data_IF_938560683549
#
_entry.id   IF_938560683549
#
_cell.length_a   1.000
_cell.length_b   1.000
_cell.length_c   1.000
_cell.angle_alpha   90.00
_cell.angle_beta   90.00
_cell.angle_gamma   90.00
#
_symmetry.space_group_name_H-M   'P 1'
#
loop_
_entity.id
_entity.type
_entity.pdbx_description
1 polymer ?
#
# COMPACT_ATOMS: atom_id res chain seq x y z
N UNK A 1 -9.09 2.20 8.40
CA UNK A 1 -7.88 1.06 7.81
C UNK A 1 -8.35 -0.02 7.27
N UNK A 2 -8.36 0.17 5.23
CA UNK A 2 -8.46 -0.97 4.47
C UNK A 2 -7.73 -1.77 4.24
N UNK A 3 -6.73 -2.65 4.87
CA UNK A 3 -6.08 -3.60 4.95
C UNK A 3 -6.53 -4.39 4.29
N UNK A 4 -5.50 -4.63 2.76
CA UNK A 4 -5.57 -5.90 2.21
C UNK A 4 -4.66 -7.49 2.63
N UNK A 5 -5.75 -8.02 2.71
CA UNK A 5 -5.02 -9.95 3.35
C UNK A 5 -4.48 -9.78 2.53
N UNK A 6 -3.16 -10.76 2.32
CA UNK A 6 -2.63 -11.84 1.95
C UNK A 6 -4.05 -13.07 1.36
N UNK A 7 -3.68 -12.95 -0.10
CA UNK A 7 -4.13 -14.61 -0.54
C UNK A 7 -3.80 -15.22 -0.17
N UNK A 8 -4.08 -16.29 0.47
CA UNK A 8 -4.46 -17.20 0.02
C UNK A 8 -3.46 -18.54 -0.68
N UNK A 9 -3.37 -18.18 -1.87
CA UNK A 9 -3.06 -18.68 -2.94
C UNK A 9 -1.28 -18.75 -3.03
N UNK A 10 -0.57 -18.22 -2.22
CA UNK A 10 0.84 -17.80 -2.47
C UNK A 10 1.43 -18.88 -1.24
N UNK A 11 1.55 -20.45 -1.04
CA UNK A 11 1.33 -21.52 -0.30
C UNK A 11 3.21 -21.81 -0.35
N UNK A 12 3.46 -21.54 -1.92
CA UNK A 12 4.99 -21.89 -1.91
C UNK A 12 6.14 -20.66 -1.87
N UNK A 13 5.76 -19.58 -1.53
CA UNK A 13 6.15 -18.49 -1.46
C UNK A 13 6.95 -17.72 0.02
N UNK A 14 7.83 -18.31 0.42
CA UNK A 14 8.47 -18.43 1.51
C UNK A 14 8.74 -16.52 1.71
N UNK A 15 8.85 -15.77 0.53
CA UNK A 15 8.36 -14.21 0.84
C UNK A 15 7.81 -13.75 0.08
N UNK A 16 6.77 -12.74 -0.04
CA UNK A 16 5.66 -12.31 -1.04
C UNK A 16 7.11 -12.18 -2.31
N UNK A 17 6.55 -12.56 -3.13
CA UNK A 17 7.73 -12.54 -4.76
C UNK A 17 7.05 -11.43 -5.42
N UNK A 18 7.88 -11.21 -6.28
CA UNK A 18 7.75 -10.01 -6.93
C UNK A 18 6.17 -9.79 -7.81
N UNK A 19 5.54 -11.15 -8.55
CA UNK A 19 4.08 -11.47 -8.77
C UNK A 19 3.25 -11.32 -7.91
N UNK A 20 3.70 -11.96 -6.67
CA UNK A 20 2.22 -11.68 -6.01
C UNK A 20 1.91 -10.62 -5.53
N UNK A 21 2.89 -9.22 -5.28
CA UNK A 21 3.17 -7.86 -5.11
C UNK A 21 2.45 -7.31 -6.20
N UNK A 22 2.97 -7.71 -7.35
CA UNK A 22 2.10 -6.72 -8.50
C UNK A 22 0.05 -7.28 -8.31
N UNK A 23 -0.13 -8.48 -8.31
CA UNK A 23 -1.60 -8.77 -8.05
C UNK A 23 -2.40 -7.98 -7.04
N UNK A 24 -1.75 -7.76 -5.50
CA UNK A 24 -1.71 -7.29 -4.35
C UNK A 24 -2.17 -5.64 -4.85
N UNK A 25 -1.02 -4.95 -5.74
CA UNK A 25 -0.94 -3.62 -6.34
C UNK A 25 -2.80 -3.87 -6.65
N UNK A 26 -2.72 -4.45 -8.09
CA UNK A 26 -3.92 -4.37 -8.68
C UNK A 26 -5.37 -4.91 -8.01
N UNK A 27 -5.14 -5.49 -6.90
CA UNK A 27 -6.62 -5.68 -6.63
C UNK A 27 -6.51 -4.83 -5.39
N UNK A 28 -5.53 -3.94 -4.70
CA UNK A 28 -6.04 -2.57 -3.70
C UNK A 28 -6.68 -1.89 -4.64
N UNK A 29 -5.66 -1.55 -5.81
CA UNK A 29 -6.29 -0.25 -7.17
C UNK A 29 -7.83 -0.71 -7.28
N UNK A 30 -8.40 -1.42 -7.82
CA UNK A 30 -9.64 -1.56 -7.33
C UNK A 30 -10.51 -1.72 -6.50
N UNK A 31 -9.88 -1.65 -5.35
CA UNK A 31 -10.68 -1.59 -4.11
C UNK A 31 -11.01 -0.39 -3.63
N UNK A 32 -10.03 0.77 -4.41
CA UNK A 32 -10.30 2.35 -3.92
C UNK A 32 -11.06 3.01 -3.40
N UNK A 33 -10.76 3.67 -2.25
CA UNK A 33 -12.39 4.43 -1.76
C UNK A 33 -12.89 5.72 -2.45
N UNK A 34 -12.36 5.50 -3.34
CA UNK A 34 -13.06 6.81 -4.69
C UNK A 34 -12.25 7.23 -5.20
N UNK A 35 -13.20 7.92 -6.59
CA UNK A 35 -12.16 8.16 -7.63
C UNK A 35 -11.83 9.78 -7.78
N UNK A 36 -11.36 10.28 -8.93
CA UNK A 36 -10.27 9.78 -9.60
C UNK A 36 -9.18 9.00 -8.58
N UNK A 37 -8.11 8.00 -9.12
CA UNK A 37 -7.02 7.55 -8.37
C UNK A 37 -5.88 7.81 -9.37
N UNK A 38 -4.71 8.37 -8.72
CA UNK A 38 -3.95 9.14 -9.02
C UNK A 38 -2.48 8.34 -8.94
N UNK A 39 -2.13 7.31 -9.66
CA UNK A 39 -0.58 6.70 -9.85
C UNK A 39 0.58 7.65 -9.44
N UNK A 40 1.47 7.61 -8.21
CA UNK A 40 2.81 8.19 -8.25
C UNK A 40 3.56 7.68 -8.30
N UNK A 41 4.49 8.52 -8.31
CA UNK A 41 5.92 7.86 -8.37
C UNK A 41 6.44 7.06 -6.80
N UNK A 42 6.54 6.41 -6.81
CA UNK A 42 7.55 5.85 -5.78
C UNK A 42 7.55 6.75 -4.76
N UNK A 43 7.25 6.92 -3.26
CA UNK A 43 7.22 8.09 -2.44
C UNK A 43 7.30 7.59 -1.21
N UNK A 44 8.76 8.02 -0.54
CA UNK A 44 9.26 7.92 1.12
C UNK A 44 7.89 8.88 1.88
N UNK A 45 7.19 7.76 2.78
CA UNK A 45 5.91 8.55 3.59
C UNK A 45 6.32 7.68 5.38
N UNK A 46 5.80 8.48 5.41
CA UNK A 46 5.26 8.29 7.41
C UNK A 46 3.18 8.36 7.21
N UNK A 47 2.95 7.30 7.42
CA UNK A 47 1.98 6.89 8.08
C UNK A 47 1.92 6.64 9.92
N UNK A 48 1.39 7.46 10.07
CA UNK A 48 1.07 7.72 11.95
C UNK A 48 2.82 7.36 12.28
N UNK A 49 3.33 6.36 12.93
CA UNK A 49 4.46 6.54 13.17
C UNK A 49 5.21 5.64 12.12
N UNK A 50 5.10 4.52 11.27
CA UNK A 50 5.17 3.41 10.09
C UNK A 50 5.40 4.75 9.02
N UNK A 51 7.31 3.99 8.65
CA UNK A 51 7.30 4.39 7.98
C UNK A 51 7.14 3.53 6.00
N UNK A 52 6.56 4.04 4.99
CA UNK A 52 5.63 3.18 4.09
C UNK A 52 6.49 4.12 2.51
N UNK A 53 5.48 3.59 1.90
CA UNK A 53 6.07 3.95 -0.04
C UNK A 53 4.32 4.10 0.16
N UNK A 54 4.52 5.65 -0.61
CA UNK A 54 3.06 5.59 -1.24
C UNK A 54 3.42 5.65 -2.76
N UNK A 55 2.46 5.43 -3.51
CA UNK A 55 1.75 4.45 -4.72
C UNK A 55 1.26 5.24 -5.55
N UNK A 56 -0.36 5.48 -4.73
CA UNK A 56 -0.87 6.37 -5.68
C UNK A 56 -2.17 7.36 -4.39
N UNK A 57 -3.14 7.85 -4.98
CA UNK A 57 -3.97 8.59 -4.27
C UNK A 57 -5.46 8.98 -4.72
N UNK A 58 -6.48 8.95 -3.78
CA UNK A 58 -7.53 9.80 -4.20
C UNK A 58 -7.46 10.89 -3.06
N UNK A 59 -8.77 11.51 -3.83
CA UNK A 59 -9.41 12.48 -2.65
C UNK A 59 -8.58 12.37 -1.57
N UNK A 60 -9.19 11.52 -0.88
CA UNK A 60 -9.35 11.03 0.45
C UNK A 60 -7.80 10.45 1.04
N UNK A 61 -7.94 9.28 0.61
CA UNK A 61 -6.79 7.99 1.19
C UNK A 61 -5.76 8.07 0.06
N UNK A 62 -4.80 7.34 0.43
CA UNK A 62 -3.36 7.18 -0.12
C UNK A 62 -2.84 6.01 -0.10
N UNK A 63 -3.00 5.27 -1.13
CA UNK A 63 -2.22 3.74 -1.29
C UNK A 63 -1.01 4.00 -0.74
N UNK A 64 -0.33 2.70 0.36
CA UNK A 64 0.98 2.77 0.56
C UNK A 64 1.02 1.20 1.12
N UNK A 65 2.14 0.73 0.78
CA UNK A 65 3.01 -0.45 1.02
C UNK A 65 4.22 -0.13 2.02
N UNK A 66 4.54 -1.03 2.97
CA UNK A 66 5.57 -1.33 3.80
C UNK A 66 5.90 -2.51 4.47
N UNK A 67 7.10 -2.67 4.49
CA UNK A 67 7.72 -4.23 5.13
C UNK A 67 7.52 -4.33 6.88
N UNK A 68 6.34 -5.05 7.49
CA UNK A 68 6.63 -4.89 8.86
C UNK A 68 7.12 -6.48 9.41
N UNK A 69 7.07 -6.42 10.67
CA UNK A 69 7.39 -7.62 11.37
C UNK A 69 6.85 -8.78 10.64
N UNK A 70 5.64 -8.79 10.47
CA UNK A 70 4.75 -10.06 10.01
C UNK A 70 4.97 -10.09 8.25
N UNK A 71 5.89 -8.92 7.75
CA UNK A 71 6.25 -9.29 6.41
C UNK A 71 5.17 -8.25 5.61
N UNK A 72 5.42 -8.19 4.42
CA UNK A 72 4.54 -7.41 3.73
C UNK A 72 3.25 -6.59 3.50
N UNK A 73 2.98 -5.35 3.54
CA UNK A 73 1.60 -5.18 4.13
C UNK A 73 0.88 -3.84 2.55
N UNK A 74 -0.17 -3.70 2.43
CA UNK A 74 -0.68 -2.69 1.66
C UNK A 74 -1.93 -2.65 1.71
N UNK A 75 -1.99 -1.10 1.42
CA UNK A 75 -3.53 -0.88 2.18
C UNK A 75 -3.91 0.81 2.03
N UNK A 76 -4.99 0.77 1.76
CA UNK A 76 -5.47 2.21 1.74
C UNK A 76 -5.42 3.53 2.91
N UNK A 77 -4.99 4.28 3.20
CA UNK A 77 -4.46 4.89 4.46
C UNK A 77 -5.04 6.52 4.17
N UNK A 78 -5.42 7.29 5.57
CA UNK A 78 -6.53 8.70 4.71
C UNK A 78 -5.19 9.51 5.26
N UNK A 79 -5.12 10.33 4.05
CA UNK A 79 -4.47 11.40 3.17
C UNK A 79 -3.95 12.01 4.37
N UNK A 80 -5.24 12.52 5.66
CA UNK A 80 -4.56 13.03 6.87
C UNK A 80 -3.75 12.77 7.89
N UNK A 81 -2.86 11.33 7.77
CA UNK A 81 -2.52 10.46 8.51
C UNK A 81 -1.14 10.35 8.18
N UNK A 82 -0.92 10.73 7.18
CA UNK A 82 0.30 10.77 6.24
C UNK A 82 1.14 11.99 6.52
N UNK A 83 2.52 12.26 6.27
CA UNK A 83 3.30 12.94 6.35
C UNK A 83 4.68 12.58 5.52
N UNK A 84 4.70 13.44 4.31
CA UNK A 84 5.54 13.41 3.79
C UNK A 84 7.36 13.18 4.34
N UNK A 85 7.77 12.33 4.04
CA UNK A 85 9.70 12.43 4.59
C UNK A 85 10.25 13.69 3.51
N UNK A 86 11.28 14.36 4.79
CA UNK A 86 12.14 15.19 3.60
C UNK A 86 12.81 13.84 3.44
N UNK A 87 13.04 14.08 1.25
CA UNK A 87 14.20 13.88 0.87
C UNK A 87 15.88 14.03 1.02
#
# INVERSE_FOLDING_TARGET
MLEFPRRQACMPCPAICGGCRTEMHKEALRQAPGIPVVLLRPAAVKVRAIHATALAYTVTHVLVEWDGSTGYHLGWEAGWLIRRCPQ
#
